data_IF_755085079688
#
_entry.id   IF_755085079688
#
_cell.length_a   1.000
_cell.length_b   1.000
_cell.length_c   1.000
_cell.angle_alpha   90.00
_cell.angle_beta   90.00
_cell.angle_gamma   90.00
#
_symmetry.space_group_name_H-M   'P 1'
#
loop_
_entity.id
_entity.type
_entity.pdbx_description
1 polymer ?
#
# COMPACT_ATOMS: atom_id res chain seq x y z
N UNK A 25 -8.97 -8.31 25.55
CA UNK A 25 -8.51 -9.61 25.08
C UNK A 25 -8.70 -9.75 23.57
N UNK A 26 -7.61 -9.62 22.83
CA UNK A 26 -7.65 -9.74 21.38
C UNK A 26 -7.03 -11.04 20.90
N UNK A 27 -5.69 -11.06 20.85
CA UNK A 27 -4.96 -12.24 20.41
C UNK A 27 -5.20 -13.44 21.33
N UNK A 28 -5.86 -13.19 22.46
CA UNK A 28 -6.15 -14.24 23.42
C UNK A 28 -7.52 -14.86 23.15
N UNK A 29 -8.57 -14.06 23.30
CA UNK A 29 -9.93 -14.52 23.09
C UNK A 29 -10.29 -14.50 21.60
N UNK A 30 -10.12 -13.34 20.98
CA UNK A 30 -10.43 -13.18 19.56
C UNK A 30 -9.81 -14.31 18.74
N UNK A 31 -8.65 -14.78 19.17
CA UNK A 31 -7.95 -15.86 18.47
C UNK A 31 -8.67 -17.18 18.64
N UNK A 32 -9.68 -17.19 19.51
CA UNK A 32 -10.45 -18.40 19.78
C UNK A 32 -11.61 -18.55 18.79
N UNK A 33 -12.39 -17.49 18.66
CA UNK A 33 -13.54 -17.50 17.75
C UNK A 33 -13.10 -17.79 16.32
N UNK A 34 -11.80 -17.99 16.13
CA UNK A 34 -11.25 -18.26 14.81
C UNK A 34 -10.81 -19.72 14.70
N UNK A 35 -10.71 -20.40 15.84
CA UNK A 35 -10.30 -21.80 15.87
C UNK A 35 -11.39 -22.70 15.33
N UNK A 36 -12.67 -22.12 15.23
CA UNK A 36 -13.69 -23.04 14.71
C UNK A 36 -13.81 -23.27 13.21
N UNK A 37 -12.91 -22.68 12.44
CA UNK A 37 -13.05 -22.45 11.00
C UNK A 37 -12.63 -23.67 10.17
N UNK A 38 -12.27 -24.74 10.86
CA UNK A 38 -11.85 -25.97 10.19
C UNK A 38 -12.81 -26.35 9.07
N UNK A 44 -18.57 -16.10 2.30
CA UNK A 44 -18.01 -16.54 3.58
C UNK A 44 -17.47 -15.37 4.38
N UNK A 45 -17.46 -14.19 3.76
CA UNK A 45 -16.96 -12.98 4.42
C UNK A 45 -17.83 -12.56 5.60
N UNK A 46 -19.15 -12.67 5.46
CA UNK A 46 -20.06 -12.29 6.54
C UNK A 46 -20.02 -13.24 7.72
N UNK A 47 -19.41 -14.41 7.56
CA UNK A 47 -19.32 -15.37 8.66
C UNK A 47 -18.60 -14.76 9.85
N UNK A 48 -17.53 -14.02 9.59
CA UNK A 48 -16.61 -13.55 10.62
C UNK A 48 -17.07 -12.29 11.34
N UNK A 49 -18.10 -11.61 10.85
CA UNK A 49 -18.71 -10.55 11.64
C UNK A 49 -19.31 -11.10 12.93
N UNK A 50 -19.49 -12.42 13.01
CA UNK A 50 -19.93 -13.04 14.25
C UNK A 50 -18.97 -12.71 15.39
N UNK A 51 -17.68 -12.62 15.08
CA UNK A 51 -16.67 -12.27 16.08
C UNK A 51 -17.04 -10.98 16.80
N UNK A 52 -17.54 -9.98 16.06
CA UNK A 52 -17.89 -8.70 16.67
C UNK A 52 -18.96 -8.86 17.74
N UNK A 53 -20.04 -9.56 17.41
CA UNK A 53 -21.09 -9.81 18.39
C UNK A 53 -20.57 -10.58 19.59
N UNK A 54 -19.63 -11.50 19.35
CA UNK A 54 -19.04 -12.29 20.43
C UNK A 54 -18.12 -11.46 21.32
N UNK A 55 -17.64 -10.32 20.83
CA UNK A 55 -16.74 -9.48 21.60
C UNK A 55 -17.52 -8.41 22.35
N UNK A 59 -7.42 -6.13 12.93
CA UNK A 59 -8.14 -7.32 13.35
C UNK A 59 -8.74 -8.01 12.12
N UNK A 60 -9.13 -7.20 11.11
CA UNK A 60 -9.71 -7.72 9.87
C UNK A 60 -8.65 -8.30 8.94
N UNK A 61 -7.37 -8.26 9.33
CA UNK A 61 -6.32 -8.88 8.54
C UNK A 61 -6.19 -10.38 8.84
N UNK A 62 -6.35 -10.77 10.12
CA UNK A 62 -6.36 -12.18 10.49
C UNK A 62 -7.62 -12.90 10.00
N UNK A 63 -8.60 -12.16 9.45
CA UNK A 63 -9.80 -12.80 8.90
C UNK A 63 -9.47 -13.60 7.65
N UNK A 64 -8.48 -13.15 6.89
CA UNK A 64 -8.09 -13.82 5.66
C UNK A 64 -7.67 -15.26 5.88
N UNK A 65 -7.27 -15.62 7.10
CA UNK A 65 -6.74 -16.93 7.40
C UNK A 65 -7.80 -18.04 7.36
N UNK A 66 -9.08 -17.69 7.13
CA UNK A 66 -10.13 -18.71 7.04
C UNK A 66 -10.23 -19.32 5.65
N UNK A 67 -9.80 -18.59 4.60
CA UNK A 67 -9.96 -19.06 3.23
C UNK A 67 -9.07 -20.26 2.94
N UNK A 68 -7.78 -20.16 3.25
CA UNK A 68 -6.91 -21.33 3.09
C UNK A 68 -5.88 -21.36 4.22
N UNK A 69 -6.24 -22.02 5.31
CA UNK A 69 -5.33 -22.29 6.41
C UNK A 69 -5.96 -23.35 7.27
N UNK A 70 -5.28 -24.49 7.43
CA UNK A 70 -5.74 -25.65 8.19
C UNK A 70 -6.33 -25.24 9.53
N UNK A 71 -7.29 -25.99 10.06
CA UNK A 71 -7.69 -25.76 11.46
C UNK A 71 -6.50 -25.77 12.42
N UNK A 72 -5.50 -26.61 12.16
CA UNK A 72 -4.28 -26.58 12.96
C UNK A 72 -3.52 -25.27 12.75
N UNK A 73 -3.18 -24.94 11.49
CA UNK A 73 -2.36 -23.77 11.17
C UNK A 73 -2.96 -22.48 11.71
N UNK A 74 -4.26 -22.48 12.01
CA UNK A 74 -4.88 -21.39 12.77
C UNK A 74 -4.26 -21.31 14.17
N UNK A 75 -4.19 -22.44 14.86
CA UNK A 75 -3.65 -22.45 16.21
C UNK A 75 -2.14 -22.22 16.20
N UNK A 76 -1.43 -22.81 15.24
CA UNK A 76 -0.01 -22.46 15.09
C UNK A 76 0.16 -20.97 14.85
N UNK A 77 -0.72 -20.36 14.05
CA UNK A 77 -0.64 -18.93 13.83
C UNK A 77 -0.91 -18.16 15.13
N UNK A 78 -1.76 -18.70 16.01
CA UNK A 78 -2.00 -18.08 17.30
C UNK A 78 -0.75 -18.08 18.16
N UNK A 79 -0.10 -19.24 18.28
CA UNK A 79 1.09 -19.32 19.14
C UNK A 79 2.21 -18.45 18.60
N UNK A 80 2.41 -18.45 17.28
CA UNK A 80 3.42 -17.57 16.70
C UNK A 80 3.02 -16.11 16.88
N UNK A 81 1.71 -15.82 16.94
CA UNK A 81 1.28 -14.46 17.24
C UNK A 81 1.72 -14.06 18.64
N UNK A 82 1.33 -14.83 19.65
CA UNK A 82 1.71 -14.50 21.02
C UNK A 82 3.22 -14.52 21.20
N UNK A 83 3.92 -15.38 20.46
CA UNK A 83 5.38 -15.44 20.57
C UNK A 83 6.04 -14.21 19.98
N UNK A 84 5.39 -13.51 19.05
CA UNK A 84 5.94 -12.29 18.44
C UNK A 84 5.60 -11.05 19.25
N UNK A 85 4.37 -10.96 19.73
CA UNK A 85 3.99 -9.84 20.59
C UNK A 85 4.85 -9.77 21.84
N UNK A 86 5.36 -10.92 22.32
CA UNK A 86 6.28 -10.93 23.44
C UNK A 86 7.71 -10.63 23.05
N UNK A 87 8.09 -10.96 21.81
CA UNK A 87 9.47 -10.72 21.36
C UNK A 87 9.71 -9.26 21.00
N UNK A 88 8.66 -8.53 20.60
CA UNK A 88 8.85 -7.13 20.22
C UNK A 88 9.03 -6.24 21.45
N UNK A 89 8.32 -6.55 22.55
CA UNK A 89 8.44 -5.76 23.77
C UNK A 89 9.80 -5.95 24.46
N UNK A 90 10.45 -7.08 24.26
CA UNK A 90 11.80 -7.29 24.78
C UNK A 90 12.87 -6.60 23.93
N UNK A 91 12.51 -6.11 22.75
CA UNK A 91 13.49 -5.47 21.88
C UNK A 91 13.87 -4.07 22.34
N UNK A 92 13.19 -3.55 23.36
CA UNK A 92 13.45 -2.21 23.88
C UNK A 92 14.38 -2.22 25.08
N UNK A 93 14.19 -3.18 25.99
CA UNK A 93 15.06 -3.30 27.17
C UNK A 93 16.37 -3.99 26.81
N UNK A 94 16.29 -5.16 26.17
CA UNK A 94 17.48 -5.93 25.82
C UNK A 94 17.84 -5.78 24.35
N UNK A 95 19.09 -6.12 24.04
CA UNK A 95 19.53 -6.29 22.67
C UNK A 95 19.11 -7.68 22.21
N UNK A 96 18.39 -7.73 21.10
CA UNK A 96 17.77 -8.97 20.62
C UNK A 96 18.38 -9.33 19.27
N UNK A 97 18.37 -10.63 18.96
CA UNK A 97 19.11 -11.18 17.84
C UNK A 97 18.20 -11.97 16.89
N UNK A 98 18.66 -12.07 15.64
CA UNK A 98 17.83 -12.63 14.55
C UNK A 98 17.38 -14.05 14.88
N UNK A 99 18.21 -14.81 15.60
CA UNK A 99 17.86 -16.20 15.91
C UNK A 99 16.48 -16.33 16.56
N UNK A 100 16.05 -15.30 17.31
CA UNK A 100 14.74 -15.35 17.94
C UNK A 100 13.62 -15.10 16.94
N UNK A 101 13.90 -14.36 15.87
CA UNK A 101 12.87 -14.07 14.86
C UNK A 101 12.68 -15.25 13.91
N UNK A 102 13.78 -15.82 13.42
CA UNK A 102 13.69 -16.99 12.55
C UNK A 102 13.00 -18.15 13.26
N UNK A 103 13.12 -18.23 14.58
CA UNK A 103 12.34 -19.21 15.34
C UNK A 103 10.85 -18.95 15.17
N UNK A 104 10.44 -17.67 15.26
CA UNK A 104 9.03 -17.33 15.11
C UNK A 104 8.57 -17.57 13.67
N UNK A 105 9.45 -17.34 12.70
CA UNK A 105 9.06 -17.45 11.29
C UNK A 105 8.79 -18.90 10.91
N UNK A 106 9.71 -19.80 11.30
CA UNK A 106 9.50 -21.22 11.03
C UNK A 106 8.36 -21.77 11.87
N UNK A 107 8.22 -21.29 13.12
CA UNK A 107 7.10 -21.71 13.95
C UNK A 107 5.78 -21.32 13.32
N UNK A 108 5.77 -20.24 12.55
CA UNK A 108 4.56 -19.78 11.89
C UNK A 108 4.16 -20.70 10.74
N UNK A 109 2.99 -20.35 10.06
CA UNK A 109 2.65 -21.28 8.97
C UNK A 109 3.05 -20.72 7.61
N UNK A 110 2.79 -21.48 6.55
CA UNK A 110 3.13 -21.06 5.20
C UNK A 110 2.66 -19.63 4.94
N UNK A 111 1.41 -19.48 4.52
CA UNK A 111 0.85 -18.17 4.24
C UNK A 111 -0.23 -17.78 5.23
N UNK A 112 0.19 -17.32 6.41
CA UNK A 112 -0.73 -16.90 7.45
C UNK A 112 -0.78 -15.38 7.60
N UNK A 113 -1.46 -14.93 8.65
CA UNK A 113 -1.50 -13.51 8.97
C UNK A 113 -0.21 -13.07 9.65
N UNK A 114 0.16 -13.77 10.73
CA UNK A 114 1.31 -13.39 11.54
C UNK A 114 2.63 -13.64 10.81
N UNK A 115 2.63 -14.44 9.73
CA UNK A 115 3.83 -14.60 8.93
C UNK A 115 4.23 -13.30 8.25
N UNK A 116 3.25 -12.44 7.91
CA UNK A 116 3.59 -11.16 7.32
C UNK A 116 4.10 -10.19 8.37
N UNK A 117 3.49 -10.19 9.56
CA UNK A 117 3.91 -9.29 10.62
C UNK A 117 5.29 -9.66 11.16
N UNK A 118 5.61 -10.96 11.19
CA UNK A 118 6.92 -11.41 11.67
C UNK A 118 8.04 -10.86 10.80
N UNK A 119 7.83 -10.85 9.47
CA UNK A 119 8.83 -10.32 8.55
C UNK A 119 9.00 -8.83 8.72
N UNK A 120 7.90 -8.10 8.91
CA UNK A 120 7.99 -6.69 9.23
C UNK A 120 8.86 -6.47 10.47
N UNK A 121 8.64 -7.27 11.52
CA UNK A 121 9.45 -7.13 12.71
C UNK A 121 10.93 -7.28 12.39
N UNK A 122 11.23 -8.23 11.51
CA UNK A 122 12.60 -8.46 11.06
C UNK A 122 13.14 -7.27 10.29
N UNK A 123 12.29 -6.66 9.46
CA UNK A 123 12.73 -5.51 8.67
C UNK A 123 12.97 -4.31 9.56
N UNK A 124 12.20 -4.19 10.63
CA UNK A 124 12.35 -3.07 11.55
C UNK A 124 13.49 -3.35 12.53
N UNK A 125 13.45 -4.50 13.21
CA UNK A 125 14.35 -4.71 14.34
C UNK A 125 15.81 -4.93 13.93
N UNK A 126 16.10 -5.16 12.65
CA UNK A 126 17.47 -5.47 12.24
C UNK A 126 17.87 -4.64 11.02
N UNK A 127 18.58 -3.53 11.22
CA UNK A 127 19.02 -2.74 10.06
C UNK A 127 20.13 -3.41 9.29
N UNK A 128 21.01 -4.14 9.97
CA UNK A 128 22.07 -4.88 9.28
C UNK A 128 21.51 -5.91 8.29
N UNK A 129 20.22 -6.27 8.43
CA UNK A 129 19.53 -7.19 7.51
C UNK A 129 18.24 -6.52 7.04
N UNK A 130 18.35 -5.49 6.20
CA UNK A 130 17.20 -4.82 5.60
C UNK A 130 17.02 -5.17 4.13
N UNK A 131 18.10 -5.15 3.35
CA UNK A 131 18.00 -5.50 1.94
C UNK A 131 17.43 -6.91 1.77
N UNK A 132 18.10 -7.91 2.35
CA UNK A 132 17.57 -9.26 2.31
C UNK A 132 16.20 -9.34 2.97
N UNK A 133 15.96 -8.55 4.01
CA UNK A 133 14.67 -8.57 4.70
C UNK A 133 13.58 -7.93 3.87
N UNK A 134 13.87 -6.77 3.27
CA UNK A 134 12.88 -6.09 2.46
C UNK A 134 12.38 -6.98 1.33
N UNK A 135 13.29 -7.76 0.74
CA UNK A 135 12.90 -8.73 -0.28
C UNK A 135 11.89 -9.72 0.27
N UNK A 136 12.21 -10.33 1.42
CA UNK A 136 11.33 -11.32 2.03
C UNK A 136 9.97 -10.74 2.39
N UNK A 137 9.92 -9.46 2.74
CA UNK A 137 8.63 -8.81 2.98
C UNK A 137 7.87 -8.63 1.67
N UNK A 138 8.52 -8.03 0.68
CA UNK A 138 7.84 -7.76 -0.58
C UNK A 138 7.52 -9.03 -1.35
N UNK A 139 8.23 -10.11 -1.07
CA UNK A 139 7.91 -11.40 -1.68
C UNK A 139 6.69 -12.02 -1.03
N UNK A 140 6.60 -11.90 0.30
CA UNK A 140 5.44 -12.42 1.03
C UNK A 140 4.19 -11.61 0.75
N UNK A 141 4.34 -10.38 0.29
CA UNK A 141 3.22 -9.56 -0.15
C UNK A 141 2.92 -9.75 -1.63
N UNK A 142 3.96 -9.88 -2.47
CA UNK A 142 3.71 -10.27 -3.85
C UNK A 142 3.10 -11.67 -3.92
N UNK A 143 3.25 -12.47 -2.86
CA UNK A 143 2.65 -13.79 -2.81
C UNK A 143 1.21 -13.74 -2.31
N UNK A 144 0.96 -12.99 -1.23
CA UNK A 144 -0.41 -12.84 -0.73
C UNK A 144 -1.35 -12.31 -1.79
N UNK A 145 -0.84 -11.49 -2.72
CA UNK A 145 -1.66 -10.91 -3.77
C UNK A 145 -1.96 -11.91 -4.88
N UNK A 146 -0.94 -12.68 -5.30
CA UNK A 146 -1.11 -13.62 -6.40
C UNK A 146 -2.20 -14.64 -6.07
N UNK A 147 -2.18 -15.17 -4.85
CA UNK A 147 -3.22 -16.06 -4.36
C UNK A 147 -4.36 -15.30 -3.70
N UNK A 148 -4.77 -14.20 -4.30
CA UNK A 148 -6.00 -13.49 -3.99
C UNK A 148 -6.85 -13.28 -5.23
N UNK A 149 -6.23 -12.96 -6.37
CA UNK A 149 -6.93 -12.88 -7.65
C UNK A 149 -7.03 -14.22 -8.35
N UNK A 150 -6.00 -15.07 -8.23
CA UNK A 150 -5.98 -16.34 -8.93
C UNK A 150 -6.82 -17.36 -8.17
N UNK A 151 -7.73 -16.86 -7.33
CA UNK A 151 -8.60 -17.73 -6.55
C UNK A 151 -9.84 -16.98 -6.07
N UNK A 157 -11.56 -10.69 -4.60
CA UNK A 157 -10.27 -10.07 -4.91
C UNK A 157 -10.29 -8.59 -4.55
N UNK A 158 -10.65 -8.28 -3.30
CA UNK A 158 -10.71 -6.92 -2.78
C UNK A 158 -9.94 -6.89 -1.46
N UNK A 159 -9.19 -5.81 -1.26
CA UNK A 159 -8.26 -5.72 -0.14
C UNK A 159 -8.96 -5.24 1.12
N UNK A 160 -8.41 -5.66 2.26
CA UNK A 160 -8.97 -5.37 3.57
C UNK A 160 -7.87 -4.84 4.49
N UNK A 161 -7.70 -3.52 4.46
CA UNK A 161 -6.67 -2.82 5.21
C UNK A 161 -7.32 -1.70 6.00
N UNK A 162 -6.93 -1.54 7.25
CA UNK A 162 -7.38 -0.41 8.04
C UNK A 162 -6.26 0.62 8.12
N UNK A 163 -6.61 1.79 8.66
CA UNK A 163 -5.67 2.91 8.62
C UNK A 163 -4.43 2.62 9.47
N UNK A 164 -4.60 1.89 10.58
CA UNK A 164 -3.46 1.62 11.45
C UNK A 164 -2.45 0.71 10.77
N UNK A 165 -2.93 -0.26 9.98
CA UNK A 165 -2.02 -1.13 9.24
C UNK A 165 -1.50 -0.49 7.97
N UNK A 166 -2.19 0.52 7.43
CA UNK A 166 -1.61 1.35 6.38
C UNK A 166 -0.42 2.13 6.93
N UNK A 167 -0.66 2.96 7.95
CA UNK A 167 0.42 3.69 8.61
C UNK A 167 1.54 2.75 9.04
N UNK A 168 1.21 1.52 9.41
CA UNK A 168 2.23 0.55 9.82
C UNK A 168 3.16 0.19 8.66
N UNK A 169 2.60 -0.23 7.52
CA UNK A 169 3.44 -0.50 6.36
C UNK A 169 4.11 0.78 5.87
N UNK A 170 3.38 1.89 5.91
CA UNK A 170 3.93 3.17 5.48
C UNK A 170 5.27 3.46 6.15
N UNK A 171 5.27 3.55 7.48
CA UNK A 171 6.48 3.88 8.23
C UNK A 171 7.55 2.83 8.04
N UNK A 172 7.15 1.56 8.10
CA UNK A 172 8.10 0.46 8.03
C UNK A 172 8.88 0.48 6.72
N UNK A 173 8.26 0.95 5.65
CA UNK A 173 8.99 1.11 4.38
C UNK A 173 9.99 2.25 4.47
N UNK A 174 9.53 3.44 4.88
CA UNK A 174 10.41 4.60 4.96
C UNK A 174 11.62 4.32 5.85
N UNK A 175 11.40 3.70 7.00
CA UNK A 175 12.51 3.31 7.84
C UNK A 175 13.43 2.33 7.12
N UNK A 176 12.85 1.39 6.36
CA UNK A 176 13.67 0.44 5.64
C UNK A 176 14.47 1.11 4.52
N UNK A 177 13.96 2.21 3.96
CA UNK A 177 14.65 2.91 2.88
C UNK A 177 15.64 3.96 3.37
N UNK A 178 15.44 4.51 4.57
CA UNK A 178 16.49 5.29 5.19
C UNK A 178 17.72 4.44 5.44
N UNK A 179 17.51 3.20 5.90
CA UNK A 179 18.61 2.29 6.13
C UNK A 179 19.30 1.83 4.86
N UNK A 180 18.71 2.08 3.69
CA UNK A 180 19.30 1.67 2.43
C UNK A 180 19.93 2.84 1.67
N UNK A 181 20.11 3.99 2.31
CA UNK A 181 20.86 5.08 1.73
C UNK A 181 20.06 6.02 0.85
N UNK A 182 18.91 5.59 0.32
CA UNK A 182 18.08 6.48 -0.48
C UNK A 182 17.38 7.55 0.34
N UNK A 183 17.83 7.81 1.57
CA UNK A 183 17.22 8.79 2.45
C UNK A 183 16.93 10.12 1.80
N UNK A 184 17.65 10.43 0.70
CA UNK A 184 17.25 11.52 -0.17
C UNK A 184 15.81 11.34 -0.66
N UNK A 185 15.28 10.12 -0.63
CA UNK A 185 13.87 9.85 -0.92
C UNK A 185 13.10 9.53 0.36
N UNK A 186 13.70 8.72 1.24
CA UNK A 186 12.98 8.17 2.38
C UNK A 186 12.45 9.25 3.30
N UNK A 187 13.17 10.37 3.41
CA UNK A 187 12.65 11.52 4.16
C UNK A 187 11.31 11.98 3.58
N UNK A 188 11.28 12.29 2.27
CA UNK A 188 10.08 12.88 1.67
C UNK A 188 8.88 11.93 1.74
N UNK A 189 9.15 10.64 1.88
CA UNK A 189 8.07 9.66 2.07
C UNK A 189 7.56 9.67 3.50
N UNK A 190 8.48 9.75 4.46
CA UNK A 190 8.11 9.86 5.87
C UNK A 190 7.31 11.13 6.14
N UNK A 191 7.54 12.18 5.34
CA UNK A 191 6.84 13.44 5.57
C UNK A 191 5.34 13.31 5.33
N UNK A 192 4.93 12.43 4.42
CA UNK A 192 3.50 12.33 4.14
C UNK A 192 2.94 11.03 4.67
N UNK A 193 3.00 10.85 5.98
CA UNK A 193 2.46 9.67 6.65
C UNK A 193 1.22 10.09 7.43
N UNK A 194 0.09 9.45 7.15
CA UNK A 194 -1.09 9.76 7.94
C UNK A 194 -1.01 8.94 9.23
N UNK A 195 -0.89 9.62 10.36
CA UNK A 195 -0.73 8.99 11.67
C UNK A 195 -2.08 8.91 12.33
N UNK A 196 -2.46 7.74 12.82
CA UNK A 196 -3.74 7.54 13.48
C UNK A 196 -3.86 8.36 14.76
N UNK A 197 -5.00 8.28 15.43
CA UNK A 197 -5.22 9.01 16.67
C UNK A 197 -4.97 8.14 17.88
N UNK A 198 -5.61 8.49 19.00
CA UNK A 198 -5.45 7.73 20.23
C UNK A 198 -6.58 6.72 20.41
N UNK A 199 -6.23 5.44 20.48
CA UNK A 199 -7.21 4.37 20.64
C UNK A 199 -6.59 3.17 21.34
N UNK A 200 -7.45 2.24 21.75
CA UNK A 200 -6.99 1.03 22.43
C UNK A 200 -6.20 0.13 21.49
N UNK A 201 -6.71 -0.02 20.26
CA UNK A 201 -6.05 -0.85 19.27
C UNK A 201 -4.67 -0.32 18.92
N UNK A 202 -3.64 -1.09 19.26
CA UNK A 202 -2.27 -0.68 18.99
C UNK A 202 -1.30 -1.84 19.24
N UNK A 203 -1.25 -2.78 18.30
CA UNK A 203 -0.37 -3.93 18.42
C UNK A 203 1.08 -3.51 18.63
N UNK A 204 1.83 -4.34 19.34
CA UNK A 204 3.25 -4.05 19.63
C UNK A 204 4.10 -3.97 18.37
N UNK A 205 3.70 -4.65 17.31
CA UNK A 205 4.37 -4.49 16.02
C UNK A 205 4.33 -3.04 15.57
N UNK A 206 3.13 -2.45 15.50
CA UNK A 206 3.02 -1.06 15.07
C UNK A 206 3.66 -0.09 16.05
N UNK A 207 3.72 -0.45 17.34
CA UNK A 207 4.38 0.40 18.31
C UNK A 207 5.89 0.42 18.10
N UNK A 208 6.50 -0.77 17.98
CA UNK A 208 7.94 -0.87 17.77
C UNK A 208 8.36 -0.16 16.48
N UNK A 209 7.55 -0.31 15.42
CA UNK A 209 7.84 0.40 14.19
C UNK A 209 7.74 1.90 14.40
N UNK A 210 6.62 2.36 14.98
CA UNK A 210 6.43 3.79 15.16
C UNK A 210 7.48 4.39 16.08
N UNK A 211 7.96 3.61 17.05
CA UNK A 211 9.01 4.08 17.95
C UNK A 211 10.35 4.12 17.24
N UNK A 212 10.79 3.00 16.69
CA UNK A 212 12.10 2.96 16.02
C UNK A 212 12.15 3.84 14.79
N UNK A 213 11.00 4.13 14.17
CA UNK A 213 10.96 5.06 13.04
C UNK A 213 11.02 6.51 13.51
N UNK A 214 10.39 6.82 14.63
CA UNK A 214 10.50 8.16 15.22
C UNK A 214 11.94 8.46 15.59
N UNK A 215 12.63 7.49 16.18
CA UNK A 215 14.03 7.68 16.56
C UNK A 215 14.91 7.85 15.33
N UNK A 216 14.77 6.96 14.36
CA UNK A 216 15.62 7.02 13.17
C UNK A 216 15.31 8.24 12.30
N UNK A 217 14.25 8.99 12.58
CA UNK A 217 13.94 10.20 11.84
C UNK A 217 13.83 11.43 12.74
N UNK A 218 14.06 11.28 14.05
CA UNK A 218 14.08 12.45 14.91
C UNK A 218 15.15 13.47 14.53
N UNK A 219 16.37 13.08 14.06
CA UNK A 219 17.33 14.13 13.67
C UNK A 219 17.18 14.63 12.24
N UNK A 220 17.07 13.74 11.25
CA UNK A 220 17.13 14.14 9.84
C UNK A 220 15.96 15.06 9.48
N UNK A 221 14.75 14.72 9.96
CA UNK A 221 13.57 15.50 9.61
C UNK A 221 13.53 16.80 10.41
N UNK A 222 13.92 17.90 9.77
CA UNK A 222 13.73 19.26 10.26
C UNK A 222 13.50 20.19 9.07
N UNK A 223 13.83 19.72 7.86
CA UNK A 223 13.72 20.53 6.65
C UNK A 223 12.49 20.19 5.79
N UNK A 226 5.32 18.66 7.57
CA UNK A 226 6.73 18.45 7.27
C UNK A 226 7.49 17.96 8.50
N UNK A 227 7.77 18.89 9.40
CA UNK A 227 8.38 18.56 10.68
C UNK A 227 7.26 18.07 11.59
N UNK A 228 6.04 18.23 11.10
CA UNK A 228 4.83 17.78 11.80
C UNK A 228 4.85 16.30 12.13
N UNK A 229 5.54 15.49 11.33
CA UNK A 229 5.46 14.04 11.50
C UNK A 229 6.14 13.61 12.80
N UNK A 230 7.37 14.09 13.02
CA UNK A 230 8.10 13.74 14.23
C UNK A 230 7.26 14.02 15.46
N UNK A 231 6.68 15.23 15.53
CA UNK A 231 5.85 15.60 16.67
C UNK A 231 4.60 14.74 16.74
N UNK A 232 3.94 14.53 15.60
CA UNK A 232 2.75 13.69 15.58
C UNK A 232 3.09 12.24 15.89
N UNK A 233 4.22 11.77 15.37
CA UNK A 233 4.60 10.37 15.60
C UNK A 233 5.07 10.16 17.03
N UNK A 234 5.80 11.14 17.58
CA UNK A 234 6.23 11.04 18.98
C UNK A 234 5.03 11.08 19.91
N UNK A 235 4.03 11.91 19.59
CA UNK A 235 2.80 11.93 20.36
C UNK A 235 2.05 10.62 20.25
N UNK A 236 2.15 9.94 19.10
CA UNK A 236 1.50 8.65 18.96
C UNK A 236 2.07 7.65 19.97
N UNK A 237 3.39 7.68 20.15
CA UNK A 237 4.02 6.76 21.08
C UNK A 237 3.73 7.16 22.53
N UNK A 238 3.94 8.44 22.85
CA UNK A 238 3.67 8.93 24.20
C UNK A 238 2.22 8.67 24.59
N UNK A 239 1.30 8.91 23.66
CA UNK A 239 -0.12 8.71 23.93
C UNK A 239 -0.44 7.23 24.11
N UNK A 240 0.39 6.35 23.58
CA UNK A 240 0.16 4.93 23.77
C UNK A 240 1.15 4.33 24.73
N UNK A 241 0.68 3.83 25.87
CA UNK A 241 1.55 3.21 26.86
C UNK A 241 0.79 2.26 27.78
N UNK A 242 0.39 1.10 27.28
CA UNK A 242 -0.25 0.12 28.14
C UNK A 242 0.72 -0.98 28.46
N UNK A 243 1.95 -0.62 28.85
CA UNK A 243 3.03 -1.60 28.99
C UNK A 243 3.55 -1.85 30.41
N UNK A 244 3.93 -3.09 30.66
CA UNK A 244 4.59 -3.49 31.89
C UNK A 244 6.01 -2.94 31.93
N UNK A 245 6.43 -2.50 33.11
CA UNK A 245 7.70 -1.86 33.37
C UNK A 245 8.90 -2.72 32.99
N UNK A 246 9.10 -2.95 31.69
CA UNK A 246 10.29 -3.62 31.18
C UNK A 246 10.66 -2.99 29.84
N UNK B 68 -21.95 10.97 0.57
CA UNK B 68 -23.00 11.98 0.71
C UNK B 68 -22.84 13.09 -0.32
N UNK B 69 -23.50 12.94 -1.47
CA UNK B 69 -23.42 13.94 -2.53
C UNK B 69 -24.81 14.29 -3.05
N UNK B 70 -25.04 15.59 -3.29
CA UNK B 70 -26.32 16.06 -3.79
C UNK B 70 -26.65 15.44 -5.14
N UNK B 71 -27.67 16.08 -5.86
CA UNK B 71 -27.94 15.45 -7.17
C UNK B 71 -27.29 16.21 -8.31
N UNK B 72 -26.75 17.39 -8.01
CA UNK B 72 -26.10 18.21 -9.03
C UNK B 72 -24.66 17.76 -9.26
N UNK B 73 -23.96 17.38 -8.18
CA UNK B 73 -22.56 17.00 -8.29
C UNK B 73 -22.36 15.58 -8.79
N UNK B 74 -23.36 14.71 -8.62
CA UNK B 74 -23.31 13.37 -9.20
C UNK B 74 -23.24 13.44 -10.71
N UNK B 75 -24.06 14.32 -11.31
CA UNK B 75 -24.00 14.52 -12.75
C UNK B 75 -22.70 15.20 -13.15
N UNK B 76 -22.22 16.14 -12.32
CA UNK B 76 -20.95 16.78 -12.60
C UNK B 76 -19.83 15.74 -12.67
N UNK B 77 -19.90 14.72 -11.82
CA UNK B 77 -18.86 13.69 -11.80
C UNK B 77 -18.99 12.77 -13.01
N UNK B 78 -20.21 12.41 -13.39
CA UNK B 78 -20.43 11.57 -14.57
C UNK B 78 -19.96 12.30 -15.83
N UNK B 79 -20.35 13.57 -15.96
CA UNK B 79 -19.87 14.39 -17.07
C UNK B 79 -18.35 14.48 -17.06
N UNK B 80 -17.76 14.70 -15.88
CA UNK B 80 -16.30 14.80 -15.77
C UNK B 80 -15.64 13.47 -16.11
N UNK B 81 -16.21 12.36 -15.62
CA UNK B 81 -15.63 11.04 -15.86
C UNK B 81 -15.62 10.68 -17.33
N UNK B 82 -16.59 11.17 -18.10
CA UNK B 82 -16.59 10.90 -19.54
C UNK B 82 -15.60 11.77 -20.28
N UNK B 83 -15.48 13.04 -19.88
CA UNK B 83 -14.47 13.92 -20.47
C UNK B 83 -13.08 13.45 -20.13
N UNK B 84 -12.87 13.01 -18.90
CA UNK B 84 -11.58 12.49 -18.48
C UNK B 84 -11.22 11.23 -19.27
N UNK B 85 -12.16 10.29 -19.40
CA UNK B 85 -11.90 9.13 -20.24
C UNK B 85 -11.60 9.55 -21.67
N UNK B 86 -12.28 10.59 -22.14
CA UNK B 86 -12.07 11.05 -23.51
C UNK B 86 -10.67 11.62 -23.69
N UNK B 87 -10.18 12.36 -22.68
CA UNK B 87 -8.87 12.98 -22.76
C UNK B 87 -7.75 11.95 -22.68
N UNK B 88 -7.96 10.86 -21.95
CA UNK B 88 -6.93 9.83 -21.84
C UNK B 88 -6.74 9.10 -23.16
N UNK B 89 -7.83 8.66 -23.77
CA UNK B 89 -7.73 7.99 -25.07
C UNK B 89 -7.31 8.96 -26.17
N UNK B 90 -7.75 10.21 -26.09
CA UNK B 90 -7.31 11.20 -27.08
C UNK B 90 -5.81 11.50 -26.92
N UNK B 91 -5.28 11.45 -25.69
CA UNK B 91 -3.86 11.71 -25.47
C UNK B 91 -2.98 10.70 -26.17
N UNK B 92 -3.53 9.54 -26.51
CA UNK B 92 -2.76 8.50 -27.17
C UNK B 92 -2.55 8.81 -28.66
N UNK B 93 -3.43 9.50 -29.34
CA UNK B 93 -3.04 9.70 -30.73
C UNK B 93 -3.03 11.18 -31.15
N UNK B 94 -2.96 12.05 -30.15
CA UNK B 94 -2.98 13.49 -30.31
C UNK B 94 -2.07 14.04 -29.22
N UNK B 95 -1.82 15.36 -29.24
CA UNK B 95 -0.88 15.94 -28.28
C UNK B 95 -1.66 16.54 -27.11
N UNK B 96 -1.43 16.05 -25.90
CA UNK B 96 -2.28 16.51 -24.78
C UNK B 96 -1.63 17.60 -23.87
N UNK B 97 -2.47 18.31 -23.11
CA UNK B 97 -1.99 19.35 -22.21
C UNK B 97 -2.77 19.34 -20.90
N UNK B 98 -2.38 20.22 -19.98
CA UNK B 98 -3.04 20.32 -18.69
C UNK B 98 -4.25 21.25 -18.74
N UNK B 99 -4.20 22.21 -19.66
CA UNK B 99 -5.28 23.17 -19.82
C UNK B 99 -6.63 22.47 -19.86
N UNK B 100 -6.64 21.23 -20.31
CA UNK B 100 -7.87 20.44 -20.40
C UNK B 100 -8.20 19.80 -19.05
N UNK B 101 -7.17 19.53 -18.26
CA UNK B 101 -7.36 18.91 -16.95
C UNK B 101 -7.81 19.92 -15.88
N UNK B 102 -7.26 21.12 -15.93
CA UNK B 102 -7.77 22.21 -15.10
C UNK B 102 -9.27 22.35 -15.26
N UNK B 103 -9.76 22.34 -16.50
CA UNK B 103 -11.21 22.37 -16.74
C UNK B 103 -11.90 21.15 -16.15
N UNK B 104 -11.23 20.01 -16.11
CA UNK B 104 -11.83 18.80 -15.59
C UNK B 104 -11.94 18.89 -14.07
N UNK B 105 -10.79 18.99 -13.39
CA UNK B 105 -10.78 18.95 -11.92
C UNK B 105 -11.72 20.01 -11.35
N UNK B 106 -11.75 21.18 -11.96
CA UNK B 106 -12.69 22.22 -11.52
C UNK B 106 -14.13 21.78 -11.76
N UNK B 107 -14.38 21.08 -12.87
CA UNK B 107 -15.72 20.55 -13.12
C UNK B 107 -16.05 19.41 -12.16
N UNK B 108 -15.06 18.61 -11.78
CA UNK B 108 -15.33 17.54 -10.83
C UNK B 108 -15.68 18.16 -9.47
N UNK B 109 -16.69 17.64 -8.79
CA UNK B 109 -17.04 18.16 -7.46
C UNK B 109 -15.89 17.97 -6.49
N UNK B 110 -15.93 18.79 -5.45
CA UNK B 110 -14.76 19.13 -4.66
C UNK B 110 -14.22 17.99 -3.80
N UNK B 111 -14.93 16.86 -3.64
CA UNK B 111 -14.39 15.77 -2.82
C UNK B 111 -14.87 14.38 -3.26
N UNK B 112 -14.32 13.86 -4.37
CA UNK B 112 -14.85 12.67 -5.01
C UNK B 112 -13.72 11.81 -5.55
N UNK B 113 -14.07 10.57 -5.93
CA UNK B 113 -13.10 9.68 -6.55
C UNK B 113 -12.56 10.26 -7.86
N UNK B 114 -13.44 10.92 -8.63
CA UNK B 114 -13.07 11.50 -9.91
C UNK B 114 -11.95 12.54 -9.77
N UNK B 115 -11.91 13.24 -8.63
CA UNK B 115 -10.78 14.14 -8.37
C UNK B 115 -9.45 13.44 -8.57
N UNK B 116 -9.28 12.30 -7.86
CA UNK B 116 -8.01 11.56 -7.84
C UNK B 116 -7.68 10.97 -9.24
N UNK B 117 -8.70 10.44 -9.91
CA UNK B 117 -8.52 9.97 -11.27
C UNK B 117 -8.11 11.11 -12.20
N UNK B 118 -8.72 12.28 -12.04
CA UNK B 118 -8.27 13.45 -12.76
C UNK B 118 -6.85 13.83 -12.40
N UNK B 119 -6.44 13.57 -11.15
CA UNK B 119 -5.08 13.89 -10.71
C UNK B 119 -4.08 12.88 -11.22
N UNK B 120 -4.37 11.59 -11.04
CA UNK B 120 -3.47 10.54 -11.54
C UNK B 120 -3.29 10.65 -13.05
N UNK B 121 -4.33 11.08 -13.77
CA UNK B 121 -4.18 11.35 -15.20
C UNK B 121 -3.23 12.53 -15.42
N UNK B 122 -3.36 13.58 -14.60
CA UNK B 122 -2.47 14.74 -14.69
C UNK B 122 -1.04 14.38 -14.30
N UNK B 123 -0.87 13.42 -13.40
CA UNK B 123 0.47 12.99 -13.03
C UNK B 123 1.16 12.29 -14.19
N UNK B 124 0.43 11.41 -14.88
CA UNK B 124 0.99 10.64 -15.98
C UNK B 124 1.14 11.48 -17.23
N UNK B 125 0.07 12.19 -17.62
CA UNK B 125 0.07 12.88 -18.90
C UNK B 125 0.99 14.10 -18.94
N UNK B 126 1.48 14.57 -17.79
CA UNK B 126 2.31 15.77 -17.74
C UNK B 126 3.55 15.50 -16.92
N UNK B 127 4.67 15.26 -17.57
CA UNK B 127 5.86 14.73 -16.88
C UNK B 127 6.76 15.80 -16.24
N UNK B 128 6.86 16.99 -16.84
CA UNK B 128 7.56 18.07 -16.16
C UNK B 128 6.79 18.50 -14.92
N UNK B 129 5.47 18.36 -14.95
CA UNK B 129 4.61 18.65 -13.82
C UNK B 129 4.50 17.49 -12.85
N UNK B 130 5.32 16.44 -13.00
CA UNK B 130 5.29 15.34 -12.03
C UNK B 130 5.44 15.87 -10.61
N UNK B 131 6.49 16.64 -10.36
CA UNK B 131 6.76 17.14 -9.01
C UNK B 131 5.54 17.89 -8.47
N UNK B 132 4.95 18.76 -9.30
CA UNK B 132 3.84 19.59 -8.85
C UNK B 132 2.49 18.91 -8.95
N UNK B 133 2.36 17.83 -9.75
CA UNK B 133 1.10 17.07 -9.75
C UNK B 133 1.13 15.93 -8.75
N UNK B 134 2.32 15.41 -8.43
CA UNK B 134 2.44 14.44 -7.35
C UNK B 134 2.05 15.06 -6.01
N UNK B 135 2.28 16.37 -5.86
CA UNK B 135 1.87 17.07 -4.65
C UNK B 135 0.39 16.85 -4.37
N UNK B 136 -0.44 17.10 -5.38
CA UNK B 136 -1.89 17.07 -5.21
C UNK B 136 -2.41 15.63 -5.11
N UNK B 137 -1.80 14.69 -5.84
CA UNK B 137 -2.21 13.29 -5.78
C UNK B 137 -2.09 12.77 -4.36
N UNK B 138 -0.99 13.14 -3.68
CA UNK B 138 -0.83 12.79 -2.28
C UNK B 138 -1.75 13.60 -1.39
N UNK B 139 -1.93 14.89 -1.70
CA UNK B 139 -2.84 15.73 -0.92
C UNK B 139 -4.24 15.14 -0.89
N UNK B 140 -4.78 14.78 -2.05
CA UNK B 140 -6.12 14.23 -2.10
C UNK B 140 -6.21 12.89 -1.39
N UNK B 141 -5.15 12.08 -1.47
CA UNK B 141 -5.17 10.78 -0.81
C UNK B 141 -4.92 10.92 0.68
N UNK B 142 -4.04 11.84 1.10
CA UNK B 142 -3.91 12.10 2.54
C UNK B 142 -5.13 12.80 3.10
N UNK B 143 -5.93 13.44 2.25
CA UNK B 143 -7.17 14.06 2.69
C UNK B 143 -8.32 13.06 2.67
N UNK B 144 -8.36 12.20 1.65
CA UNK B 144 -9.35 11.13 1.67
C UNK B 144 -9.10 10.16 2.82
N UNK B 145 -7.85 10.01 3.25
CA UNK B 145 -7.55 9.28 4.47
C UNK B 145 -7.93 10.09 5.71
N UNK B 146 -7.87 11.42 5.59
CA UNK B 146 -8.00 12.29 6.74
C UNK B 146 -9.39 12.15 7.37
N UNK B 147 -10.43 12.21 6.55
CA UNK B 147 -11.80 12.01 6.99
C UNK B 147 -12.16 10.54 7.15
N UNK B 148 -11.32 9.63 6.65
CA UNK B 148 -11.63 8.20 6.72
C UNK B 148 -11.64 7.69 8.16
N UNK B 149 -11.06 8.43 9.10
CA UNK B 149 -11.17 8.14 10.52
C UNK B 149 -11.87 9.25 11.30
N UNK B 150 -11.75 10.49 10.85
CA UNK B 150 -12.24 11.66 11.56
C UNK B 150 -13.56 12.14 10.95
N UNK B 158 -12.02 2.06 7.81
CA UNK B 158 -11.37 0.89 7.23
C UNK B 158 -11.33 1.01 5.71
N UNK B 159 -10.14 0.81 5.17
CA UNK B 159 -9.93 0.94 3.74
C UNK B 159 -10.32 -0.34 3.03
N UNK B 160 -10.75 -0.18 1.77
CA UNK B 160 -11.12 -1.30 0.91
C UNK B 160 -10.67 -0.92 -0.49
N UNK B 161 -9.47 -1.39 -0.88
CA UNK B 161 -8.85 -1.02 -2.14
C UNK B 161 -8.86 -2.25 -3.05
N UNK B 162 -8.95 -2.01 -4.35
CA UNK B 162 -8.97 -3.05 -5.37
C UNK B 162 -7.57 -3.40 -5.85
N UNK B 163 -7.43 -4.62 -6.38
CA UNK B 163 -6.16 -5.05 -6.96
C UNK B 163 -5.67 -4.06 -8.03
N UNK B 164 -6.53 -3.77 -9.00
CA UNK B 164 -6.16 -2.84 -10.06
C UNK B 164 -5.94 -1.44 -9.53
N UNK B 165 -6.67 -1.05 -8.48
CA UNK B 165 -6.42 0.24 -7.83
C UNK B 165 -5.02 0.27 -7.22
N UNK B 166 -4.64 -0.79 -6.50
CA UNK B 166 -3.27 -0.88 -5.98
C UNK B 166 -2.26 -0.80 -7.12
N UNK B 167 -2.43 -1.65 -8.13
CA UNK B 167 -1.52 -1.67 -9.27
C UNK B 167 -1.46 -0.31 -9.94
N UNK B 168 -2.60 0.35 -10.16
CA UNK B 168 -2.60 1.68 -10.77
C UNK B 168 -1.77 2.65 -9.94
N UNK B 169 -2.08 2.79 -8.66
CA UNK B 169 -1.26 3.64 -7.80
C UNK B 169 0.19 3.17 -7.77
N UNK B 170 0.40 1.86 -7.64
CA UNK B 170 1.74 1.30 -7.65
C UNK B 170 2.55 1.80 -8.84
N UNK B 171 2.09 1.45 -10.05
CA UNK B 171 2.85 1.79 -11.26
C UNK B 171 2.88 3.28 -11.51
N UNK B 172 1.83 3.99 -11.10
CA UNK B 172 1.79 5.42 -11.30
C UNK B 172 2.83 6.13 -10.45
N UNK B 173 3.07 5.62 -9.23
CA UNK B 173 4.14 6.16 -8.41
C UNK B 173 5.51 5.80 -8.99
N UNK B 174 5.69 4.53 -9.38
CA UNK B 174 6.92 4.12 -10.05
C UNK B 174 7.23 5.04 -11.23
N UNK B 175 6.20 5.34 -12.02
CA UNK B 175 6.39 6.23 -13.17
C UNK B 175 6.79 7.62 -12.70
N UNK B 176 6.11 8.12 -11.66
CA UNK B 176 6.40 9.45 -11.15
C UNK B 176 7.80 9.54 -10.54
N UNK B 177 8.29 8.45 -9.97
CA UNK B 177 9.62 8.48 -9.37
C UNK B 177 10.71 8.46 -10.41
N UNK B 178 10.56 7.65 -11.47
CA UNK B 178 11.56 7.65 -12.54
C UNK B 178 11.68 9.03 -13.15
N UNK B 179 10.54 9.69 -13.37
CA UNK B 179 10.53 11.04 -13.91
C UNK B 179 11.14 12.06 -12.94
N UNK B 180 11.54 11.60 -11.77
CA UNK B 180 12.13 12.49 -10.76
C UNK B 180 13.65 12.36 -10.75
N UNK B 181 14.13 11.13 -10.84
CA UNK B 181 15.56 10.87 -10.84
C UNK B 181 15.97 9.89 -9.76
N UNK B 182 15.18 8.84 -9.59
CA UNK B 182 15.47 7.82 -8.58
C UNK B 182 15.99 6.54 -9.22
N UNK B 183 15.60 6.31 -10.48
CA UNK B 183 16.02 5.12 -11.20
C UNK B 183 15.93 3.87 -10.36
N UNK B 184 16.99 3.59 -9.60
CA UNK B 184 17.03 2.41 -8.74
C UNK B 184 15.71 2.24 -7.98
N UNK B 185 15.34 3.26 -7.22
CA UNK B 185 14.10 3.21 -6.44
C UNK B 185 12.88 3.10 -7.34
N UNK B 186 12.99 3.64 -8.55
CA UNK B 186 11.90 3.60 -9.52
C UNK B 186 11.75 2.21 -10.12
N UNK B 187 12.88 1.57 -10.39
CA UNK B 187 12.88 0.22 -10.98
C UNK B 187 12.45 -0.83 -9.97
N UNK B 188 12.93 -0.71 -8.74
CA UNK B 188 12.63 -1.73 -7.74
C UNK B 188 11.15 -1.71 -7.39
N UNK B 189 10.56 -0.52 -7.29
CA UNK B 189 9.13 -0.44 -7.10
C UNK B 189 8.40 -0.96 -8.33
N UNK B 190 8.92 -0.65 -9.52
CA UNK B 190 8.34 -1.16 -10.75
C UNK B 190 8.39 -2.68 -10.80
N UNK B 191 9.52 -3.27 -10.39
CA UNK B 191 9.65 -4.71 -10.43
C UNK B 191 8.78 -5.41 -9.40
N UNK B 192 8.30 -4.70 -8.38
CA UNK B 192 7.42 -5.30 -7.38
C UNK B 192 5.96 -4.99 -7.66
N UNK B 193 5.64 -4.39 -8.80
CA UNK B 193 4.26 -4.16 -9.17
C UNK B 193 3.55 -5.51 -9.33
N UNK B 194 2.34 -5.60 -8.81
CA UNK B 194 1.54 -6.82 -8.97
C UNK B 194 0.49 -6.51 -10.04
N UNK B 195 0.80 -6.89 -11.27
CA UNK B 195 -0.10 -6.64 -12.40
C UNK B 195 -1.34 -7.52 -12.27
N UNK B 196 -2.55 -6.96 -12.34
CA UNK B 196 -3.74 -7.81 -12.26
C UNK B 196 -3.78 -8.79 -13.42
N UNK B 197 -4.56 -9.85 -13.24
CA UNK B 197 -4.69 -10.92 -14.22
C UNK B 197 -5.18 -10.37 -15.56
N UNK B 198 -6.49 -10.41 -15.77
CA UNK B 198 -7.13 -9.89 -16.97
C UNK B 198 -8.65 -9.91 -16.79
N UNK B 199 -9.20 -8.93 -16.06
CA UNK B 199 -10.63 -8.92 -15.82
C UNK B 199 -11.31 -7.71 -16.46
N UNK B 200 -12.54 -7.38 -16.03
CA UNK B 200 -13.26 -6.26 -16.61
C UNK B 200 -12.75 -4.91 -16.12
N UNK B 201 -12.03 -4.88 -15.00
CA UNK B 201 -11.49 -3.64 -14.44
C UNK B 201 -10.44 -3.02 -15.34
N UNK B 202 -10.88 -2.50 -16.49
CA UNK B 202 -10.01 -1.89 -17.48
C UNK B 202 -10.62 -0.53 -17.79
N UNK B 203 -10.04 0.52 -17.24
CA UNK B 203 -10.44 1.88 -17.57
C UNK B 203 -9.34 2.56 -18.38
N UNK B 204 -9.71 3.46 -19.30
CA UNK B 204 -8.69 4.21 -20.05
C UNK B 204 -7.60 4.80 -19.19
N UNK B 205 -7.90 5.18 -17.94
CA UNK B 205 -6.85 5.67 -17.06
C UNK B 205 -5.87 4.57 -16.70
N UNK B 206 -6.37 3.43 -16.23
CA UNK B 206 -5.48 2.32 -15.90
C UNK B 206 -4.67 1.90 -17.11
N UNK B 207 -5.27 2.02 -18.30
CA UNK B 207 -4.56 1.68 -19.53
C UNK B 207 -3.49 2.70 -19.86
N UNK B 208 -3.84 3.99 -19.82
CA UNK B 208 -2.90 5.05 -20.17
C UNK B 208 -1.68 4.99 -19.25
N UNK B 209 -1.91 4.73 -17.96
CA UNK B 209 -0.81 4.62 -17.01
C UNK B 209 0.09 3.46 -17.37
N UNK B 210 -0.49 2.28 -17.63
CA UNK B 210 0.29 1.09 -17.88
C UNK B 210 1.04 1.19 -19.21
N UNK B 211 0.44 1.86 -20.18
CA UNK B 211 1.13 2.10 -21.44
C UNK B 211 2.36 2.98 -21.21
N UNK B 212 2.15 4.19 -20.68
CA UNK B 212 3.27 5.12 -20.53
C UNK B 212 4.31 4.59 -19.55
N UNK B 213 3.89 3.79 -18.56
CA UNK B 213 4.84 3.23 -17.61
C UNK B 213 5.65 2.10 -18.24
N UNK B 214 4.98 1.24 -19.02
CA UNK B 214 5.72 0.27 -19.82
C UNK B 214 6.73 0.97 -20.72
N UNK B 215 6.34 2.10 -21.30
CA UNK B 215 7.20 2.85 -22.21
C UNK B 215 8.47 3.33 -21.50
N UNK B 216 8.29 4.10 -20.42
CA UNK B 216 9.43 4.73 -19.75
C UNK B 216 10.25 3.75 -18.93
N UNK B 217 9.86 2.47 -18.87
CA UNK B 217 10.55 1.46 -18.08
C UNK B 217 11.01 0.25 -18.86
N UNK B 218 10.45 -0.02 -20.04
CA UNK B 218 10.92 -1.15 -20.83
C UNK B 218 12.40 -1.08 -21.19
N UNK B 219 13.03 0.07 -21.40
CA UNK B 219 14.48 0.10 -21.67
C UNK B 219 15.37 0.03 -20.43
N UNK B 220 14.83 -0.23 -19.23
CA UNK B 220 15.60 -0.21 -17.99
C UNK B 220 15.49 -1.53 -17.24
N UNK B 221 14.26 -2.00 -16.99
CA UNK B 221 14.04 -3.27 -16.31
C UNK B 221 14.28 -4.47 -17.21
N UNK B 222 14.43 -4.24 -18.50
CA UNK B 222 14.66 -5.32 -19.46
C UNK B 222 16.09 -5.82 -19.38
N UNK B 223 16.97 -5.00 -18.82
CA UNK B 223 18.38 -5.37 -18.69
C UNK B 223 18.56 -6.52 -17.70
N UNK B 224 18.47 -6.17 -16.35
CA UNK B 224 18.64 -7.32 -15.44
C UNK B 224 17.70 -8.47 -15.78
N UNK B 225 18.20 -9.68 -15.89
CA UNK B 225 17.31 -10.76 -16.31
C UNK B 225 17.19 -11.82 -15.23
N UNK B 226 15.96 -12.07 -14.81
CA UNK B 226 15.70 -13.06 -13.77
C UNK B 226 14.27 -12.99 -13.27
N UNK B 227 13.95 -11.91 -12.58
CA UNK B 227 12.61 -11.70 -12.07
C UNK B 227 12.07 -10.36 -12.52
N UNK B 228 11.21 -10.36 -13.52
CA UNK B 228 10.63 -9.12 -14.01
C UNK B 228 9.15 -9.28 -14.34
N UNK B 229 8.46 -8.15 -14.47
CA UNK B 229 7.03 -8.17 -14.80
C UNK B 229 6.77 -7.60 -16.18
N UNK B 230 7.85 -7.20 -16.86
CA UNK B 230 7.74 -6.66 -18.21
C UNK B 230 6.80 -7.49 -19.07
N UNK B 231 6.94 -8.81 -18.98
CA UNK B 231 6.11 -9.72 -19.76
C UNK B 231 4.65 -9.62 -19.33
N UNK B 232 4.42 -9.61 -18.03
CA UNK B 232 3.07 -9.53 -17.48
C UNK B 232 2.45 -8.18 -17.78
N UNK B 233 3.27 -7.13 -17.73
CA UNK B 233 2.77 -5.78 -18.00
C UNK B 233 2.31 -5.63 -19.45
N UNK B 234 3.04 -6.22 -20.39
CA UNK B 234 2.68 -6.08 -21.81
C UNK B 234 1.44 -6.90 -22.16
N UNK B 235 1.24 -8.02 -21.48
CA UNK B 235 0.03 -8.79 -21.69
C UNK B 235 -1.19 -8.10 -21.09
N UNK B 236 -0.97 -7.18 -20.13
CA UNK B 236 -2.07 -6.37 -19.60
C UNK B 236 -2.53 -5.34 -20.63
N UNK B 237 -1.60 -4.60 -21.24
CA UNK B 237 -1.97 -3.58 -22.22
C UNK B 237 -2.54 -4.22 -23.49
N UNK B 238 -2.13 -5.46 -23.79
CA UNK B 238 -2.78 -6.24 -24.83
C UNK B 238 -4.29 -6.29 -24.62
N UNK B 239 -4.72 -6.84 -23.48
CA UNK B 239 -6.14 -6.97 -23.19
C UNK B 239 -6.79 -5.62 -22.89
N UNK B 240 -6.01 -4.57 -22.68
CA UNK B 240 -6.53 -3.24 -22.41
C UNK B 240 -7.23 -2.66 -23.63
N UNK B 241 -6.44 -2.27 -24.65
CA UNK B 241 -7.02 -1.81 -25.90
C UNK B 241 -7.77 -2.90 -26.63
N UNK B 242 -7.60 -4.16 -26.21
CA UNK B 242 -8.47 -5.20 -26.71
C UNK B 242 -9.92 -4.95 -26.33
N UNK B 243 -10.15 -4.54 -25.08
CA UNK B 243 -11.52 -4.32 -24.61
C UNK B 243 -11.97 -2.87 -24.77
N UNK B 244 -11.04 -1.91 -24.84
CA UNK B 244 -11.45 -0.52 -25.01
C UNK B 244 -11.77 -0.21 -26.47
N UNK B 245 -10.90 -0.64 -27.39
CA UNK B 245 -11.19 -0.46 -28.81
C UNK B 245 -12.41 -1.26 -29.24
N UNK B 246 -12.68 -2.38 -28.55
CA UNK B 246 -13.86 -3.18 -28.89
C UNK B 246 -15.10 -2.67 -28.16
N UNK B 247 -14.94 -2.01 -27.00
CA UNK B 247 -16.08 -1.39 -26.34
C UNK B 247 -16.50 -0.11 -27.05
N UNK B 248 -15.55 0.55 -27.72
CA UNK B 248 -15.81 1.76 -28.48
C UNK B 248 -16.29 1.46 -29.90
N UNK B 249 -15.88 0.34 -30.48
CA UNK B 249 -16.30 0.01 -31.84
C UNK B 249 -17.79 -0.32 -31.92
N UNK B 250 -18.38 -0.82 -30.82
CA UNK B 250 -19.80 -1.14 -30.80
C UNK B 250 -20.68 0.09 -30.92
N UNK B 251 -20.08 1.27 -30.98
CA UNK B 251 -20.83 2.52 -31.02
C UNK B 251 -20.42 3.41 -32.20
#
# INVERSE_FOLDING_TARGET
>A
AHMQHSKSSVHAELRELPESTANLIENSHADDVFSPNMVERLWVLAKSTRDSAQMSDSIISSLSDVLVLSPLEVLASWYAADLLDALLMESLSRKVEISEIEEIISLCPKNSSIIRHALLAKLVLFPENTADSLNEVLAAYKNTLDLCSQDKRKQSSVLKINLSKLFTLHSCLSLALQRLGYGDVSKRMYQEIFVPDSDADITPLSFIISWTALNTFAPICTSPKENDVVEKMAMYVRTAIGTLKIQDLKLS
>B
AHMQHSKSSVHAELRELPESTANLIENSHADDVFSPNMVERLWVLAKSTRDSAQMSDSIISSLSDVLVLSPLEVLASWYAADLLDALLMESLSRKVEISEIEEIISLCPKNSSIIRHALLAKLVLFPENTADSLNEVLAAYKNTLDLCSQDKRKQSSVLKINLSKLFTLHSCLSLALQRLGYGDVSKRMYQEIFVPDSDADITPLSFIISWTALNTFAPICTSPKENDVVEKMAMYVRTAIGTLKIQDLKLS
#
